data_IF_523985988282
#
_entry.id   IF_523985988282
#
_cell.length_a   1.000
_cell.length_b   1.000
_cell.length_c   1.000
_cell.angle_alpha   90.00
_cell.angle_beta   90.00
_cell.angle_gamma   90.00
#
_symmetry.space_group_name_H-M   'P 1'
#
loop_
_entity.id
_entity.type
_entity.pdbx_description
1 polymer ?
#
# COMPACT_ATOMS: atom_id res chain seq x y z
N UNK A 1 -11.46 16.43 -9.18
CA UNK A 1 -11.87 15.25 -8.47
C UNK A 1 -10.52 14.46 -8.04
N UNK A 2 -9.69 14.67 -6.88
CA UNK A 2 -8.54 13.36 -6.98
C UNK A 2 -9.30 12.20 -6.24
N UNK A 3 -8.55 11.05 -6.58
CA UNK A 3 -9.07 9.57 -6.04
C UNK A 3 -8.29 8.49 -6.05
N UNK A 4 -7.51 8.48 -5.21
CA UNK A 4 -6.38 7.14 -5.13
C UNK A 4 -7.25 6.06 -4.21
N UNK A 5 -7.56 4.98 -5.27
CA UNK A 5 -7.83 3.91 -5.29
C UNK A 5 -6.80 2.85 -4.33
N UNK A 6 -6.95 2.68 -2.86
CA UNK A 6 -6.52 1.47 -2.32
C UNK A 6 -6.89 0.24 -2.46
N UNK A 7 -6.10 -0.66 -3.15
CA UNK A 7 -6.63 -2.52 -2.77
C UNK A 7 -5.87 -2.58 -1.63
N UNK A 8 -6.38 -2.70 -0.80
CA UNK A 8 -5.91 -3.27 0.70
C UNK A 8 -5.85 -4.61 0.28
N UNK A 9 -4.48 -5.29 0.99
CA UNK A 9 -4.12 -6.41 1.37
C UNK A 9 -5.07 -6.86 2.50
N UNK A 10 -4.27 -7.56 2.86
CA UNK A 10 -4.56 -8.01 4.61
C UNK A 10 -3.86 -7.40 5.19
N UNK A 11 -4.23 -6.24 6.18
CA UNK A 11 -4.49 -5.54 7.09
C UNK A 11 -4.26 -6.28 8.19
N UNK A 12 -3.24 -6.39 8.97
CA UNK A 12 -3.39 -7.26 10.13
C UNK A 12 -2.19 -7.07 11.31
N UNK A 13 -1.90 -7.22 12.48
CA UNK A 13 -0.90 -6.88 13.50
C UNK A 13 0.40 -7.14 12.87
N UNK A 14 0.07 -8.75 12.07
CA UNK A 14 0.99 -10.44 11.84
C UNK A 14 0.00 -10.57 10.84
N UNK A 15 0.83 -11.55 9.62
CA UNK A 15 0.17 -12.24 8.49
C UNK A 15 -0.27 -13.56 9.66
N UNK A 16 -1.51 -13.56 9.10
CA UNK A 16 -2.13 -14.68 9.78
C UNK A 16 -2.33 -16.03 9.04
N UNK A 17 -1.59 -15.97 7.65
CA UNK A 17 -1.51 -17.41 6.87
C UNK A 17 -0.47 -17.18 5.50
N UNK A 18 -0.59 -18.20 5.23
CA UNK A 18 0.51 -18.16 4.26
C UNK A 18 0.50 -17.48 3.07
N UNK A 19 -0.93 -17.03 2.34
CA UNK A 19 -1.42 -15.76 1.72
C UNK A 19 -1.26 -14.70 1.76
N UNK A 20 -1.14 -14.07 3.31
CA UNK A 20 -0.76 -13.04 3.23
C UNK A 20 0.61 -13.30 3.67
N UNK A 21 1.82 -13.69 3.37
CA UNK A 21 3.01 -13.85 3.34
C UNK A 21 3.31 -12.94 1.83
N UNK A 22 2.36 -12.76 0.63
CA UNK A 22 2.42 -12.27 -0.06
C UNK A 22 1.73 -11.05 -0.01
N UNK A 23 0.76 -10.83 0.79
CA UNK A 23 -0.07 -9.73 0.64
C UNK A 23 -0.23 -8.85 1.90
N UNK A 24 0.18 -9.05 3.06
CA UNK A 24 0.42 -8.51 4.05
C UNK A 24 0.66 -7.18 4.00
N UNK A 25 0.03 -6.14 5.02
CA UNK A 25 0.00 -4.67 5.02
C UNK A 25 0.29 -4.61 6.40
N UNK A 26 0.94 -4.45 6.84
CA UNK A 26 1.97 -3.99 8.64
C UNK A 26 0.75 -2.42 9.07
N UNK A 27 -0.22 -2.30 9.98
CA UNK A 27 -0.43 -1.08 10.19
C UNK A 27 0.64 0.08 10.32
N UNK A 28 1.49 0.44 10.70
CA UNK A 28 2.38 1.11 10.03
C UNK A 28 2.31 1.71 9.09
N UNK A 29 2.53 1.17 7.84
CA UNK A 29 2.93 1.02 6.20
C UNK A 29 1.19 1.68 6.17
N UNK A 30 0.41 0.81 6.58
CA UNK A 30 -0.78 1.23 6.08
C UNK A 30 -1.42 3.16 6.58
N UNK A 31 -0.74 3.87 7.29
CA UNK A 31 -0.73 4.91 8.08
C UNK A 31 -0.14 6.11 6.89
N UNK A 32 1.53 5.09 6.44
CA UNK A 32 2.49 5.85 5.75
C UNK A 32 1.93 5.81 4.48
N UNK A 33 0.85 5.13 3.91
CA UNK A 33 0.76 4.85 2.78
C UNK A 33 -0.52 6.33 2.32
N UNK A 34 -1.73 5.68 4.13
CA UNK A 34 -2.62 7.31 3.81
C UNK A 34 -2.30 8.39 3.65
N UNK A 35 -1.18 8.80 4.21
CA UNK A 35 -0.55 10.30 4.40
C UNK A 35 -0.14 10.61 3.13
N UNK A 36 0.56 9.55 2.28
CA UNK A 36 1.49 9.87 1.23
C UNK A 36 -0.16 10.00 0.24
N UNK A 37 -1.02 9.54 0.27
CA UNK A 37 -2.11 9.73 -1.06
C UNK A 37 -2.78 11.39 0.06
N UNK A 38 -2.74 11.52 0.97
CA UNK A 38 -3.28 12.96 1.45
C UNK A 38 -2.25 14.26 1.08
N UNK A 39 -0.67 13.81 0.67
CA UNK A 39 0.04 14.70 0.44
C UNK A 39 0.65 15.10 -1.13
N UNK A 40 -0.11 13.51 -2.27
CA UNK A 40 -0.02 13.60 -3.28
C UNK A 40 -0.60 14.94 -4.01
N UNK A 41 0.22 15.41 -5.08
CA UNK A 41 -0.15 16.98 -5.40
C UNK A 41 -0.98 16.53 -6.22
N UNK A 42 -2.14 17.12 -7.06
CA UNK A 42 -2.89 16.18 -8.13
C UNK A 42 -3.11 14.60 -8.39
N UNK A 43 -3.18 13.72 -7.65
CA UNK A 43 -3.13 13.17 -7.87
C UNK A 43 -3.74 11.95 -9.95
N UNK A 44 -4.82 12.67 -9.69
CA UNK A 44 -6.42 12.74 -10.60
C UNK A 44 -7.08 11.19 -10.08
N UNK A 45 -7.11 10.22 -11.08
CA UNK A 45 -7.63 8.98 -10.71
C UNK A 45 -5.95 8.35 -10.12
N UNK A 46 -6.36 7.42 -9.73
CA UNK A 46 -4.62 6.48 -9.20
C UNK A 46 -5.31 4.91 -8.55
N UNK A 47 -4.63 4.17 -8.67
CA UNK A 47 -4.91 2.16 -8.48
C UNK A 47 -3.83 2.22 -7.60
N UNK A 48 -4.06 1.60 -6.42
CA UNK A 48 -2.46 1.12 -5.45
C UNK A 48 -2.94 0.22 -5.28
N UNK A 49 -1.91 -0.66 -5.45
CA UNK A 49 -1.72 -2.01 -3.86
C UNK A 49 -1.06 -1.73 -2.99
N UNK A 50 -2.17 -1.44 -1.78
CA UNK A 50 -1.29 -1.21 -0.74
C UNK A 50 -1.14 -2.99 0.28
N UNK A 51 -0.29 -2.85 0.37
CA UNK A 51 0.72 -3.68 0.67
C UNK A 51 2.22 -3.53 1.15
N UNK A 52 2.79 -4.20 2.40
CA UNK A 52 4.16 -3.99 2.73
C UNK A 52 4.73 -4.49 1.63
N UNK A 53 6.34 -4.34 2.21
CA UNK A 53 7.64 -4.82 1.39
C UNK A 53 7.74 -6.10 1.25
N UNK A 54 6.68 -7.42 1.23
CA UNK A 54 6.78 -8.50 1.28
C UNK A 54 7.48 -9.02 -0.22
N UNK A 55 8.78 -10.08 0.69
CA UNK A 55 9.45 -11.02 -0.23
C UNK A 55 9.09 -11.92 -1.05
N UNK A 56 7.55 -12.05 -0.82
CA UNK A 56 6.89 -12.89 -1.58
C UNK A 56 5.50 -12.38 -2.54
N UNK A 57 6.13 -11.11 -2.97
CA UNK A 57 5.06 -10.38 -3.30
C UNK A 57 5.12 -10.54 -4.69
N UNK A 58 3.95 -10.78 -5.76
CA UNK A 58 4.00 -10.72 -7.17
C UNK A 58 3.07 -9.34 -7.87
N UNK A 59 3.16 -8.52 -6.97
CA UNK A 59 2.46 -7.07 -7.42
C UNK A 59 3.86 -6.02 -7.15
N UNK A 60 3.60 -5.43 -8.59
CA UNK A 60 4.95 -4.07 -8.23
C UNK A 60 4.59 -3.03 -7.16
N UNK A 61 5.23 -3.09 -6.18
CA UNK A 61 5.15 -2.06 -4.51
C UNK A 61 6.37 -2.11 -4.47
N UNK A 62 6.47 -0.57 -4.28
CA UNK A 62 7.70 0.38 -3.51
C UNK A 62 7.48 0.44 -2.03
N UNK A 63 8.40 0.03 -1.12
CA UNK A 63 7.98 0.76 0.07
C UNK A 63 6.94 2.07 0.17
N UNK A 64 6.35 1.97 1.18
CA UNK A 64 5.20 3.08 1.36
C UNK A 64 6.11 4.28 1.78
N UNK A 65 7.50 4.67 1.29
CA UNK A 65 7.84 6.08 1.63
C UNK A 65 8.34 6.46 0.18
N UNK A 66 7.23 7.55 -0.43
CA UNK A 66 7.74 8.43 -1.72
C UNK A 66 7.62 7.89 -2.99
N UNK A 67 7.76 6.87 -3.40
CA UNK A 67 7.64 6.43 -4.71
C UNK A 67 6.80 5.94 -5.86
N UNK A 68 5.62 5.79 -5.12
CA UNK A 68 4.29 5.39 -5.66
C UNK A 68 3.55 6.34 -6.40
N UNK A 69 3.61 7.83 -5.85
CA UNK A 69 2.74 8.75 -6.09
C UNK A 69 3.52 10.20 -6.54
N UNK A 70 4.64 9.95 -7.16
CA UNK A 70 5.57 10.84 -7.70
C UNK A 70 5.15 11.27 -9.26
#
# INVERSE_FOLDING_TARGET
MDVIALRIGTCTPVPPDTRALATWLAPPDAAHLVEACLTAPAPGFRVVWAISDNTRRWWPGRRAAGGVLR
#
